data_IF_094435136857
#
_entry.id   IF_094435136857
#
_cell.length_a   1.000
_cell.length_b   1.000
_cell.length_c   1.000
_cell.angle_alpha   90.00
_cell.angle_beta   90.00
_cell.angle_gamma   90.00
#
_symmetry.space_group_name_H-M   'P 1'
#
loop_
_entity.id
_entity.type
_entity.pdbx_description
1 polymer ?
#
# COMPACT_ATOMS: atom_id res chain seq x y z
N UNK A 1 -44.78 -2.28 7.37
CA UNK A 1 -43.71 -1.29 8.07
C UNK A 1 -42.63 -2.23 8.15
N UNK A 2 -41.55 -2.79 6.67
CA UNK A 2 -40.35 -2.96 6.81
C UNK A 2 -39.60 -2.33 7.83
N UNK A 3 -38.82 -2.67 9.06
CA UNK A 3 -37.80 -2.29 9.71
C UNK A 3 -36.42 -2.44 9.15
N UNK A 4 -35.99 -1.45 8.75
CA UNK A 4 -34.80 -1.11 7.69
C UNK A 4 -33.60 -1.77 8.77
N UNK A 5 -33.31 -2.27 8.71
CA UNK A 5 -32.00 -2.77 9.46
C UNK A 5 -30.88 -1.71 9.43
N UNK A 6 -30.90 -1.30 11.36
CA UNK A 6 -29.63 -0.39 11.21
C UNK A 6 -28.68 -0.39 10.40
N UNK A 7 -28.50 0.69 9.53
CA UNK A 7 -27.35 0.50 8.96
C UNK A 7 -26.09 0.08 9.61
N UNK A 8 -25.13 -0.47 9.07
CA UNK A 8 -23.82 -1.21 9.98
C UNK A 8 -23.26 0.25 10.69
N UNK A 9 -22.36 0.53 11.67
CA UNK A 9 -22.16 1.73 11.79
C UNK A 9 -20.48 2.37 10.95
N UNK A 10 -21.24 3.00 9.97
CA UNK A 10 -19.82 3.47 9.62
C UNK A 10 -19.06 4.78 9.94
N UNK A 11 -18.02 4.34 9.85
CA UNK A 11 -16.72 5.19 10.73
C UNK A 11 -17.10 6.36 9.41
N UNK A 12 -17.32 7.93 9.39
CA UNK A 12 -17.41 8.86 8.47
C UNK A 12 -15.78 8.51 8.49
N UNK A 13 -15.47 9.25 9.23
CA UNK A 13 -13.82 9.83 9.49
C UNK A 13 -12.95 9.32 8.13
N UNK A 14 -12.94 7.42 8.49
CA UNK A 14 -11.93 6.53 7.43
C UNK A 14 -12.26 6.32 6.33
N UNK A 15 -13.78 6.84 6.04
CA UNK A 15 -14.21 6.68 5.07
C UNK A 15 -13.78 8.58 3.96
N UNK A 16 -13.64 9.88 5.16
CA UNK A 16 -13.47 10.72 4.64
C UNK A 16 -12.02 11.10 4.45
N UNK A 17 -10.87 10.12 5.10
CA UNK A 17 -9.64 10.19 5.18
C UNK A 17 -9.37 9.13 3.70
N UNK A 18 -10.06 8.42 3.26
CA UNK A 18 -10.11 7.50 2.26
C UNK A 18 -10.22 8.88 1.01
N UNK A 19 -11.12 9.26 0.56
CA UNK A 19 -11.83 10.17 0.05
C UNK A 19 -10.62 10.91 -0.35
N UNK A 20 -10.20 12.02 0.50
CA UNK A 20 -8.70 12.65 0.84
C UNK A 20 -7.67 12.09 -0.01
N UNK A 21 -7.22 10.80 0.43
CA UNK A 21 -6.00 9.99 0.06
C UNK A 21 -6.53 9.77 -1.47
N UNK A 22 -7.76 9.90 -2.36
CA UNK A 22 -8.01 9.26 -3.57
C UNK A 22 -7.71 10.50 -4.30
N UNK A 23 -8.18 11.65 -3.42
CA UNK A 23 -8.44 13.31 -4.29
C UNK A 23 -6.82 13.65 -4.89
N UNK A 24 -6.16 13.66 -3.29
CA UNK A 24 -4.48 13.85 -3.85
C UNK A 24 -3.85 13.08 -4.89
N UNK A 25 -4.17 11.59 -4.79
CA UNK A 25 -3.50 10.62 -5.63
C UNK A 25 -3.80 11.25 -6.90
N UNK A 26 -5.46 11.42 -7.48
CA UNK A 26 -5.68 11.83 -8.82
C UNK A 26 -4.86 13.17 -9.04
N UNK A 27 -4.57 14.18 -7.65
CA UNK A 27 -3.72 15.06 -8.29
C UNK A 27 -2.41 14.86 -9.13
N UNK A 28 -1.08 14.63 -7.85
CA UNK A 28 -0.21 13.73 -7.95
C UNK A 28 -0.34 13.01 -9.15
N UNK A 29 -0.74 12.07 -9.87
CA UNK A 29 -0.70 11.17 -11.03
C UNK A 29 -0.97 12.34 -12.30
N UNK A 30 -2.19 13.05 -12.04
CA UNK A 30 -2.77 14.61 -13.14
C UNK A 30 -1.22 15.00 -13.18
N UNK A 31 -0.70 15.21 -12.14
CA UNK A 31 0.77 16.42 -12.61
C UNK A 31 1.93 15.48 -12.87
N UNK A 32 1.77 14.38 -13.19
CA UNK A 32 2.71 13.21 -14.04
C UNK A 32 2.49 13.66 -15.00
N UNK A 33 1.53 12.65 -15.58
CA UNK A 33 1.05 12.89 -16.68
C UNK A 33 0.91 14.42 -17.84
N UNK A 34 1.06 15.10 -17.18
CA UNK A 34 1.52 16.65 -17.46
C UNK A 34 2.82 16.34 -17.74
N UNK A 35 3.61 16.02 -16.83
CA UNK A 35 4.80 15.97 -17.05
C UNK A 35 5.30 15.18 -18.09
N UNK A 36 4.60 14.04 -18.33
CA UNK A 36 4.77 13.28 -19.08
C UNK A 36 4.90 13.57 -20.63
N UNK A 37 3.31 14.15 -21.05
CA UNK A 37 2.84 14.72 -22.39
C UNK A 37 3.85 16.34 -22.15
N UNK A 38 4.82 16.49 -21.30
CA UNK A 38 5.60 17.94 -21.69
C UNK A 38 5.10 19.19 -21.56
N UNK A 39 3.88 19.10 -20.87
CA UNK A 39 3.06 20.42 -20.21
C UNK A 39 3.24 21.48 -19.12
N UNK A 40 3.91 20.00 -17.82
CA UNK A 40 4.34 20.84 -16.73
C UNK A 40 5.92 20.03 -17.24
N UNK A 41 6.95 21.80 -16.48
CA UNK A 41 8.36 21.47 -17.00
C UNK A 41 8.60 21.36 -15.45
N UNK A 42 8.05 20.84 -14.21
CA UNK A 42 8.33 20.30 -12.80
C UNK A 42 9.32 19.08 -13.06
N UNK A 43 10.02 19.26 -12.17
CA UNK A 43 11.10 17.43 -12.15
C UNK A 43 10.39 16.52 -11.04
N UNK A 44 9.56 15.95 -11.48
CA UNK A 44 8.55 14.86 -10.55
C UNK A 44 9.15 14.35 -9.71
N UNK A 45 10.53 13.89 -10.31
CA UNK A 45 11.16 12.84 -9.04
C UNK A 45 12.27 13.60 -8.46
N UNK A 46 11.95 15.33 -7.82
CA UNK A 46 12.58 15.81 -7.10
C UNK A 46 11.53 15.69 -5.46
N UNK A 47 12.91 15.80 -4.56
CA UNK A 47 12.40 15.91 -3.10
C UNK A 47 10.28 16.21 -2.81
N UNK A 48 10.30 17.39 -3.18
CA UNK A 48 8.57 17.66 -2.85
C UNK A 48 8.04 16.96 -3.47
N UNK A 49 7.84 16.42 -4.91
CA UNK A 49 6.57 15.35 -4.99
C UNK A 49 6.91 13.87 -4.95
N UNK A 50 8.26 13.89 -4.55
CA UNK A 50 7.92 12.56 -4.10
C UNK A 50 7.68 12.37 -2.74
N UNK A 51 7.86 13.39 -1.61
CA UNK A 51 7.34 13.69 -0.16
C UNK A 51 6.03 13.55 -0.28
N UNK A 52 5.39 14.06 -1.43
CA UNK A 52 3.85 14.11 -1.28
C UNK A 52 3.53 13.06 -1.49
N UNK A 53 3.99 12.49 -2.86
CA UNK A 53 3.18 10.79 -3.15
C UNK A 53 3.56 9.65 -1.66
N UNK A 54 4.79 10.21 -1.14
CA UNK A 54 4.74 9.36 0.38
C UNK A 54 4.01 9.47 1.23
N UNK A 55 3.54 10.83 1.19
CA UNK A 55 2.53 11.09 2.17
C UNK A 55 0.93 10.70 1.91
N UNK A 56 0.46 10.53 0.76
CA UNK A 56 -0.53 9.92 0.04
C UNK A 56 -0.61 8.20 0.21
N UNK A 57 0.32 8.26 -0.08
CA UNK A 57 0.68 6.30 0.48
C UNK A 57 0.74 5.84 1.58
N UNK A 58 1.03 6.77 2.73
CA UNK A 58 1.11 6.64 4.20
C UNK A 58 -0.32 6.85 4.22
N UNK A 59 -0.93 7.65 3.83
CA UNK A 59 -2.63 7.91 4.49
C UNK A 59 -3.14 6.27 4.02
N UNK A 60 -3.35 6.25 2.84
CA UNK A 60 -4.03 4.88 2.35
C UNK A 60 -3.57 3.54 2.90
N UNK A 61 -2.09 3.29 3.72
CA UNK A 61 -1.64 2.45 4.33
C UNK A 61 -2.50 2.37 5.81
N UNK A 62 -1.69 3.29 6.49
CA UNK A 62 -2.95 3.51 7.67
C UNK A 62 -4.48 3.04 7.60
N UNK A 63 -5.51 4.21 6.64
CA UNK A 63 -6.64 4.13 6.39
C UNK A 63 -6.96 2.70 5.94
N UNK A 64 -6.29 1.46 5.34
CA UNK A 64 -6.28 0.32 5.21
C UNK A 64 -6.18 -0.41 6.76
N UNK A 65 -5.10 -0.06 7.74
CA UNK A 65 -5.07 -0.48 8.49
C UNK A 65 -5.97 -0.70 9.41
N UNK A 66 -6.36 0.31 9.65
CA UNK A 66 -7.72 0.91 10.63
C UNK A 66 -9.02 -0.11 9.97
N UNK A 67 -9.17 0.27 8.49
CA UNK A 67 -10.26 -0.70 8.20
C UNK A 67 -10.59 -1.76 8.31
N UNK A 68 -8.83 -2.40 8.44
CA UNK A 68 -8.67 -4.38 8.61
C UNK A 68 -9.32 -4.54 9.77
N UNK A 69 -9.02 -3.49 11.00
CA UNK A 69 -9.03 -3.86 12.39
C UNK A 69 -10.70 -3.61 12.80
N UNK A 70 -11.20 -2.82 12.46
CA UNK A 70 -12.37 -2.17 12.48
C UNK A 70 -13.46 -3.30 11.79
N UNK A 71 -13.01 -4.08 10.50
CA UNK A 71 -13.52 -5.08 10.00
C UNK A 71 -13.53 -6.46 10.69
N UNK A 72 -12.33 -6.71 10.94
CA UNK A 72 -12.41 -7.35 12.06
C UNK A 72 -12.82 -7.52 13.20
N UNK A 73 -12.87 -6.50 13.90
CA UNK A 73 -13.71 -6.37 15.73
C UNK A 73 -15.08 -6.80 15.04
N UNK A 74 -15.97 -6.00 13.85
CA UNK A 74 -17.18 -6.35 13.28
C UNK A 74 -17.15 -8.23 13.35
N UNK A 75 -16.58 -8.50 12.85
CA UNK A 75 -16.97 -9.96 12.23
C UNK A 75 -16.16 -10.89 13.25
N UNK A 76 -15.16 -10.94 14.29
CA UNK A 76 -14.82 -11.79 14.65
C UNK A 76 -15.81 -12.80 15.42
N UNK A 77 -17.09 -12.16 15.60
CA UNK A 77 -18.33 -12.52 16.49
C UNK A 77 -19.07 -13.36 15.38
N UNK A 78 -18.74 -13.47 14.33
CA UNK A 78 -20.00 -14.06 13.53
C UNK A 78 -19.52 -14.65 12.51
N UNK A 79 -18.02 -14.80 12.11
CA UNK A 79 -17.39 -15.88 11.05
C UNK A 79 -16.28 -16.41 12.13
N UNK A 80 -15.56 -17.23 11.51
CA UNK A 80 -14.62 -18.29 11.91
C UNK A 80 -13.25 -17.76 12.02
N UNK A 81 -12.57 -18.01 12.66
CA UNK A 81 -11.31 -17.32 12.36
C UNK A 81 -10.46 -17.59 10.56
N UNK A 82 -10.64 -18.59 10.08
CA UNK A 82 -10.39 -19.54 8.99
C UNK A 82 -11.18 -18.54 7.77
N UNK A 83 -12.14 -18.53 8.08
CA UNK A 83 -13.25 -17.24 7.32
C UNK A 83 -12.90 -15.92 6.67
N UNK A 84 -12.63 -15.48 8.14
CA UNK A 84 -11.94 -14.12 8.17
C UNK A 84 -10.08 -14.04 7.34
N UNK A 85 -9.62 -14.96 7.67
CA UNK A 85 -8.35 -15.11 6.67
C UNK A 85 -8.43 -15.68 5.36
N UNK A 86 -9.59 -16.47 5.31
CA UNK A 86 -9.86 -16.32 3.73
C UNK A 86 -10.41 -15.33 2.58
N UNK A 87 -11.27 -14.19 3.60
CA UNK A 87 -11.93 -13.15 2.98
C UNK A 87 -10.54 -12.35 2.72
N UNK A 88 -9.68 -11.96 3.74
CA UNK A 88 -8.55 -11.10 4.21
C UNK A 88 -7.52 -11.60 2.62
N UNK A 89 -7.35 -12.73 2.44
CA UNK A 89 -6.48 -13.21 1.60
C UNK A 89 -6.58 -13.02 0.18
N UNK A 90 -8.09 -13.57 -0.34
CA UNK A 90 -9.28 -13.01 -1.54
C UNK A 90 -8.85 -11.58 -1.54
N UNK A 91 -8.95 -10.71 -0.76
CA UNK A 91 -8.83 -9.10 -0.84
C UNK A 91 -7.49 -9.04 -1.58
N UNK A 92 -6.55 -9.79 -0.49
CA UNK A 92 -4.98 -8.80 -0.24
C UNK A 92 -4.47 -9.25 -1.84
N UNK A 93 -4.54 -10.43 -2.28
CA UNK A 93 -4.77 -11.19 -3.31
C UNK A 93 -5.36 -10.78 -4.84
N UNK A 94 -6.30 -9.99 -4.70
CA UNK A 94 -7.12 -9.21 -5.50
C UNK A 94 -6.24 -7.84 -6.10
N UNK A 95 -5.93 -6.84 -4.81
CA UNK A 95 -5.10 -5.81 -4.98
C UNK A 95 -3.53 -5.98 -5.40
N UNK A 96 -2.97 -7.08 -4.94
CA UNK A 96 -1.63 -7.59 -5.37
C UNK A 96 -1.88 -8.24 -6.76
N UNK A 97 -2.54 -8.49 -7.68
CA UNK A 97 -2.55 -9.08 -8.54
C UNK A 97 -3.19 -7.47 -9.87
N UNK A 98 -3.94 -6.69 -9.41
CA UNK A 98 -4.38 -5.37 -9.99
C UNK A 98 -2.80 -4.85 -9.67
N UNK A 99 -1.58 -5.02 -8.96
CA UNK A 99 -0.15 -4.07 -8.93
C UNK A 99 0.45 -5.04 -10.25
N UNK A 100 0.37 -6.32 -10.35
CA UNK A 100 1.18 -7.30 -11.74
C UNK A 100 0.37 -6.69 -12.62
N UNK A 101 -0.51 -6.38 -12.68
CA UNK A 101 -1.36 -5.57 -14.27
C UNK A 101 -0.55 -4.37 -14.56
N UNK A 102 -0.66 -3.54 -13.43
CA UNK A 102 0.32 -2.76 -13.42
C UNK A 102 1.42 -2.63 -13.63
N UNK A 103 2.13 -3.48 -13.40
CA UNK A 103 3.66 -4.28 -13.97
C UNK A 103 3.86 -4.32 -15.70
N UNK A 104 2.58 -5.49 -15.83
CA UNK A 104 2.67 -5.57 -17.32
C UNK A 104 2.50 -4.62 -18.07
N UNK A 105 2.07 -3.41 -17.88
CA UNK A 105 0.93 -2.50 -18.70
C UNK A 105 2.69 -1.31 -18.16
N UNK A 106 3.14 -1.08 -17.52
CA UNK A 106 4.36 -0.20 -17.42
C UNK A 106 5.57 -0.87 -18.02
N UNK A 107 5.59 -2.20 -18.32
CA UNK A 107 6.71 -2.80 -19.01
C UNK A 107 6.51 -2.43 -20.10
N UNK A 108 5.22 -2.57 -20.67
CA UNK A 108 5.35 -2.02 -22.14
C UNK A 108 4.99 -0.58 -22.60
N UNK A 109 4.59 0.12 -21.84
CA UNK A 109 4.48 1.62 -22.30
C UNK A 109 5.97 2.38 -21.65
N UNK A 110 6.74 2.14 -20.14
CA UNK A 110 7.78 2.91 -19.62
C UNK A 110 8.86 2.46 -19.98
N UNK A 111 8.88 0.86 -20.61
CA UNK A 111 10.11 0.34 -20.19
C UNK A 111 11.11 0.32 -19.08
N UNK A 112 12.11 0.94 -18.94
CA UNK A 112 13.17 0.21 -18.30
C UNK A 112 12.29 1.28 -16.56
N UNK A 113 11.69 2.09 -16.76
CA UNK A 113 11.11 2.36 -15.67
C UNK A 113 9.89 1.56 -14.94
N UNK A 114 9.52 0.43 -15.61
CA UNK A 114 8.57 0.04 -14.99
C UNK A 114 8.48 -0.33 -13.87
N UNK A 115 7.06 -0.81 -13.49
CA UNK A 115 7.21 -1.06 -11.92
C UNK A 115 6.98 -2.39 -11.49
N UNK A 116 8.17 -2.73 -10.99
CA UNK A 116 8.19 -4.24 -9.78
C UNK A 116 7.93 -4.32 -8.73
N UNK A 117 7.92 -3.72 -7.84
CA UNK A 117 6.90 -3.60 -6.57
C UNK A 117 6.51 -2.14 -6.15
N UNK A 118 5.30 -1.70 -6.64
CA UNK A 118 4.17 -0.27 -6.38
C UNK A 118 3.58 -0.25 -5.06
N UNK A 119 3.04 0.46 -5.56
CA UNK A 119 1.79 0.37 -4.15
C UNK A 119 0.83 -0.10 -3.93
N UNK A 120 0.17 -1.24 -4.86
CA UNK A 120 -1.06 -2.23 -5.08
C UNK A 120 -0.30 -3.38 -4.56
N UNK A 121 0.79 -3.21 -4.91
CA UNK A 121 1.29 -4.91 -4.40
C UNK A 121 2.13 -4.47 -2.79
N UNK A 122 2.52 -3.37 -2.87
CA UNK A 122 2.17 -3.87 -1.25
C UNK A 122 1.21 -3.80 -0.68
N UNK A 123 -0.09 -3.11 -0.68
CA UNK A 123 -0.98 -2.76 0.24
C UNK A 123 -1.77 -4.75 -0.36
N UNK A 124 -2.06 -4.95 -1.25
CA UNK A 124 -1.97 -6.35 -1.23
C UNK A 124 -1.47 -7.37 -0.22
N UNK A 125 -0.23 -7.69 -0.39
CA UNK A 125 0.76 -7.99 0.80
C UNK A 125 0.81 -7.76 2.02
N UNK A 126 0.53 -6.19 2.44
CA UNK A 126 0.27 -5.49 3.85
C UNK A 126 -0.97 -6.35 3.79
N UNK A 127 -2.19 -6.51 3.45
CA UNK A 127 -3.48 -6.96 3.93
C UNK A 127 -3.36 -8.70 4.22
N UNK A 128 -2.49 -9.45 3.51
CA UNK A 128 -2.15 -10.67 3.52
C UNK A 128 -1.49 -10.97 4.83
N UNK A 129 -0.97 -10.34 5.06
CA UNK A 129 0.93 -10.15 6.20
C UNK A 129 0.01 -9.45 7.63
N UNK A 130 -1.18 -8.10 7.77
CA UNK A 130 -1.57 -8.12 8.85
C UNK A 130 -2.83 -8.42 9.20
N UNK A 131 -3.75 -9.40 8.23
CA UNK A 131 -4.46 -10.49 8.59
C UNK A 131 -3.94 -11.22 9.31
N UNK A 132 -2.61 -12.38 9.42
CA UNK A 132 -2.39 -12.93 10.41
C UNK A 132 -1.86 -12.32 12.27
N UNK A 133 -1.59 -10.75 11.75
CA UNK A 133 -1.76 -10.15 13.21
C UNK A 133 -2.59 -9.82 13.88
N UNK A 134 -4.10 -9.71 13.08
CA UNK A 134 -5.27 -9.92 14.00
C UNK A 134 -5.69 -11.12 14.53
N UNK A 135 -4.48 -11.84 14.94
CA UNK A 135 -4.97 -12.74 16.09
C UNK A 135 -4.32 -13.15 17.15
N UNK A 136 -2.89 -12.14 17.17
CA UNK A 136 -1.87 -12.67 18.01
C UNK A 136 -2.27 -11.03 18.99
N UNK A 137 -1.73 -10.89 20.19
CA UNK A 137 -1.69 -10.07 20.92
C UNK A 137 -0.99 -8.34 20.36
N UNK A 138 -1.94 -7.41 20.94
CA UNK A 138 -1.28 -6.31 20.69
C UNK A 138 -0.06 -5.92 20.88
N UNK A 139 0.51 -5.95 21.75
CA UNK A 139 1.75 -5.93 22.03
C UNK A 139 2.83 -6.80 21.07
N UNK A 140 2.10 -8.23 20.72
CA UNK A 140 3.29 -8.61 19.72
C UNK A 140 3.35 -7.99 18.38
N UNK A 141 1.99 -7.55 17.95
CA UNK A 141 2.01 -6.69 16.45
C UNK A 141 2.48 -5.74 16.98
N UNK A 142 2.88 -4.57 17.99
CA UNK A 142 3.91 -3.68 18.46
C UNK A 142 5.26 -3.78 18.26
N UNK A 143 5.51 -4.90 18.97
CA UNK A 143 7.36 -5.44 18.64
C UNK A 143 6.96 -5.99 17.45
N UNK A 144 6.46 -6.30 16.69
CA UNK A 144 6.59 -7.08 15.25
C UNK A 144 6.56 -5.11 14.27
N UNK A 145 6.22 -4.38 14.75
CA UNK A 145 6.18 -3.56 13.88
C UNK A 145 7.89 -2.74 14.51
N UNK A 146 8.24 -2.70 15.77
CA UNK A 146 9.38 -1.78 15.66
C UNK A 146 10.15 -2.52 15.35
N UNK A 147 10.34 -3.80 15.24
CA UNK A 147 11.20 -4.67 14.40
C UNK A 147 11.18 -4.48 12.72
N UNK A 148 10.18 -4.47 12.53
CA UNK A 148 9.98 -4.45 10.73
C UNK A 148 10.22 -2.72 10.68
N UNK A 149 10.33 -1.97 11.34
CA UNK A 149 10.71 -0.68 11.26
C UNK A 149 12.06 -0.50 10.77
N UNK A 150 12.94 -0.97 12.01
CA UNK A 150 14.22 -1.14 12.19
C UNK A 150 14.91 -1.74 10.85
N UNK A 151 13.92 -2.85 10.75
CA UNK A 151 14.95 -3.64 9.55
C UNK A 151 14.60 -2.70 8.43
N UNK A 152 13.88 -1.80 8.36
CA UNK A 152 13.75 -0.74 7.23
C UNK A 152 14.74 0.21 6.70
N UNK A 153 14.98 0.82 8.13
CA UNK A 153 15.96 1.90 8.22
C UNK A 153 17.23 0.85 8.10
N UNK A 154 17.66 0.39 8.35
CA UNK A 154 18.84 -0.42 8.16
C UNK A 154 18.74 -0.97 6.40
N UNK A 155 17.66 -1.98 5.90
CA UNK A 155 17.69 -2.25 4.72
C UNK A 155 17.88 -0.92 3.72
N UNK A 156 17.02 0.02 4.06
CA UNK A 156 17.12 1.62 3.29
C UNK A 156 18.46 2.20 2.68
N UNK A 157 19.99 1.66 3.68
CA UNK A 157 21.19 1.65 3.31
C UNK A 157 21.85 0.77 2.22
N UNK A 158 21.07 -0.26 2.39
CA UNK A 158 21.71 -1.15 1.31
C UNK A 158 21.64 -1.18 -0.34
N UNK A 159 22.33 -1.33 -0.67
CA UNK A 159 22.53 -1.28 -2.41
C UNK A 159 23.04 -2.76 -2.75
N UNK A 160 22.56 -3.31 -3.71
CA UNK A 160 23.20 -4.55 -4.67
C UNK A 160 22.89 -4.80 -5.68
N UNK A 161 23.63 -5.55 -6.83
CA UNK A 161 23.41 -5.38 -7.78
C UNK A 161 22.22 -5.99 -8.32
N UNK A 162 21.90 -7.09 -7.13
CA UNK A 162 21.09 -8.32 -7.46
C UNK A 162 19.18 -7.87 -7.42
N UNK A 163 18.46 -8.25 -8.55
CA UNK A 163 17.36 -7.60 -7.79
C UNK A 163 16.36 -8.22 -7.01
N UNK A 164 16.62 -9.28 -6.11
CA UNK A 164 15.86 -10.29 -5.08
C UNK A 164 14.98 -9.86 -3.95
N UNK A 165 16.01 -8.88 -3.69
CA UNK A 165 15.46 -7.64 -2.72
C UNK A 165 14.82 -6.80 -2.79
N UNK A 166 14.20 -6.45 -4.04
CA UNK A 166 13.81 -4.96 -4.54
C UNK A 166 12.71 -5.40 -3.83
N UNK A 167 11.43 -6.25 -3.07
CA UNK A 167 10.78 -6.02 -2.37
C UNK A 167 10.75 -5.87 -0.81
N UNK A 168 12.02 -6.00 -0.64
CA UNK A 168 11.87 -5.90 0.94
C UNK A 168 12.86 -4.62 1.03
N UNK A 169 12.87 -3.97 0.11
CA UNK A 169 13.61 -2.62 0.65
C UNK A 169 14.92 -2.54 -0.40
N UNK A 170 15.40 -3.01 -0.52
CA UNK A 170 16.97 -3.08 -0.78
C UNK A 170 17.41 -2.84 -2.04
N UNK A 171 17.40 -1.54 -2.48
CA UNK A 171 17.57 -0.72 -3.57
C UNK A 171 18.67 -1.40 -4.50
N UNK A 172 18.32 -1.45 -5.82
CA UNK A 172 19.21 -2.37 -6.70
C UNK A 172 20.27 -0.91 -7.43
N UNK A 173 21.25 -1.37 -7.89
CA UNK A 173 22.00 -0.25 -8.56
C UNK A 173 21.37 0.27 -9.70
N UNK A 174 21.37 1.49 -10.18
CA UNK A 174 21.33 1.56 -11.35
C UNK A 174 19.75 1.69 -12.00
N UNK A 175 18.63 1.49 -10.61
CA UNK A 175 17.25 0.98 -11.31
C UNK A 175 16.87 2.12 -10.62
N UNK A 176 15.61 2.41 -11.93
CA UNK A 176 14.57 3.60 -11.54
C UNK A 176 13.07 2.77 -11.42
N UNK A 177 12.40 3.38 -10.86
CA UNK A 177 11.50 2.62 -11.00
C UNK A 177 9.99 4.26 -10.90
N UNK A 178 9.05 4.14 -11.64
CA UNK A 178 8.08 5.10 -11.75
C UNK A 178 7.45 4.76 -10.52
N UNK A 179 6.79 4.09 -9.74
CA UNK A 179 6.12 3.86 -8.70
C UNK A 179 7.15 2.64 -7.68
N UNK A 180 7.71 2.83 -6.53
CA UNK A 180 8.34 1.80 -5.54
C UNK A 180 8.03 1.75 -4.61
N UNK A 181 7.34 1.10 -3.61
CA UNK A 181 7.06 1.01 -2.23
C UNK A 181 7.38 -0.51 -1.85
N UNK A 182 8.08 -0.77 -0.94
CA UNK A 182 8.95 -2.14 -0.80
C UNK A 182 8.10 -2.85 0.47
N UNK A 183 7.83 -3.35 0.99
CA UNK A 183 7.47 -3.96 2.16
C UNK A 183 7.91 -3.48 3.50
N UNK A 184 9.64 -3.28 3.42
CA UNK A 184 9.80 -2.17 4.92
C UNK A 184 9.71 -1.27 4.67
N UNK A 185 9.55 -0.35 5.47
CA UNK A 185 9.29 1.00 5.45
C UNK A 185 10.72 2.07 4.56
N UNK A 186 10.17 3.07 4.12
CA UNK A 186 11.10 4.08 3.33
C UNK A 186 11.11 5.25 3.74
#
# INVERSE_FOLDING_TARGET
>A
MQKLAPASHRYWEVDTARGIAIVLMVIYHFTWDLNHFGIYSGNMLASPWQNFARSIATIFIFVMGVSLTLSYNRLKRKLSRKRLLQKNLLRGAKIFGWGLLITIGTYFFIGDGFVVFGILHLLGLSIILASLFLFISRWASLAAAIVVIGLGIYAGDLVTASPWLIWLGVKQAGRYMVDYYPLLPW
#
